data_IF_036304419844
#
_entry.id   IF_036304419844
#
_cell.length_a   1.000
_cell.length_b   1.000
_cell.length_c   1.000
_cell.angle_alpha   90.00
_cell.angle_beta   90.00
_cell.angle_gamma   90.00
#
_symmetry.space_group_name_H-M   'P 1'
#
loop_
_entity.id
_entity.type
_entity.pdbx_description
1 polymer ?
#
# COMPACT_ATOMS: atom_id res chain seq x y z
N UNK A 1 20.83 -14.37 -17.65
CA UNK A 1 19.98 -13.83 -19.05
C UNK A 1 18.72 -14.92 -18.99
N UNK A 2 18.64 -15.85 -19.65
CA UNK A 2 17.80 -17.11 -19.19
C UNK A 2 16.55 -16.79 -18.37
N UNK A 3 16.85 -16.49 -17.30
CA UNK A 3 16.20 -16.59 -16.25
C UNK A 3 15.54 -14.93 -16.74
N UNK A 4 15.64 -13.76 -17.10
CA UNK A 4 14.87 -12.96 -17.36
C UNK A 4 14.23 -13.38 -18.53
N UNK A 5 14.71 -13.71 -19.51
CA UNK A 5 13.87 -14.43 -20.76
C UNK A 5 12.48 -15.04 -20.19
N UNK A 6 12.80 -16.21 -19.29
CA UNK A 6 11.75 -17.06 -18.68
C UNK A 6 10.83 -16.28 -17.64
N UNK A 7 11.04 -14.67 -17.11
CA UNK A 7 10.28 -14.46 -16.07
C UNK A 7 9.52 -13.33 -16.98
N UNK A 8 10.05 -13.14 -17.99
CA UNK A 8 9.55 -12.16 -19.35
C UNK A 8 8.48 -12.96 -19.65
N UNK A 9 8.38 -14.55 -20.03
CA UNK A 9 7.41 -15.21 -20.90
C UNK A 9 6.57 -15.87 -19.71
N UNK A 10 7.00 -15.76 -18.45
CA UNK A 10 5.76 -16.18 -17.25
C UNK A 10 4.97 -15.06 -16.67
N UNK A 11 5.71 -13.80 -17.38
CA UNK A 11 5.24 -12.58 -17.17
C UNK A 11 3.84 -12.21 -17.93
N UNK A 12 4.16 -12.52 -19.45
CA UNK A 12 3.28 -12.17 -20.11
C UNK A 12 2.13 -13.55 -20.38
N UNK A 13 2.52 -14.89 -19.85
CA UNK A 13 1.55 -15.83 -19.97
C UNK A 13 0.75 -16.17 -18.66
N UNK A 14 1.10 -16.02 -17.60
CA UNK A 14 0.50 -16.22 -16.32
C UNK A 14 0.11 -15.16 -15.35
N UNK A 15 1.11 -14.38 -15.52
CA UNK A 15 1.18 -13.01 -14.99
C UNK A 15 0.68 -11.87 -15.00
N UNK A 16 0.07 -11.49 -16.25
CA UNK A 16 -0.42 -10.80 -16.89
C UNK A 16 -2.26 -10.70 -16.08
N UNK A 17 -2.82 -8.88 -15.98
CA UNK A 17 -4.11 -8.64 -15.80
C UNK A 17 -4.96 -9.13 -16.18
N UNK A 18 -6.14 -9.45 -15.56
CA UNK A 18 -7.64 -9.87 -16.96
C UNK A 18 -7.50 -8.55 -17.76
N UNK A 19 -8.30 -8.94 -18.62
CA UNK A 19 -8.03 -7.50 -19.95
C UNK A 19 -9.56 -7.00 -19.11
N UNK A 20 -9.00 -5.08 -19.37
CA UNK A 20 -9.87 -4.04 -18.48
C UNK A 20 -10.80 -3.92 -19.67
N UNK A 21 -11.51 -2.83 -19.05
CA UNK A 21 -12.82 -2.29 -20.65
C UNK A 21 -12.21 -1.48 -21.18
N UNK A 22 -10.62 -1.06 -21.38
CA UNK A 22 -10.01 -0.24 -22.40
C UNK A 22 -10.26 1.36 -21.79
N UNK A 23 -11.66 1.77 -21.58
CA UNK A 23 -12.20 2.92 -21.47
C UNK A 23 -12.76 3.41 -19.82
N UNK A 24 -11.57 4.19 -19.29
CA UNK A 24 -12.51 4.15 -17.52
C UNK A 24 -12.87 5.66 -17.74
N UNK A 25 -14.73 5.04 -17.27
CA UNK A 25 -16.11 6.39 -17.19
C UNK A 25 -15.73 6.57 -15.78
N UNK A 26 -15.98 7.91 -15.25
CA UNK A 26 -16.27 9.10 -14.31
C UNK A 26 -17.40 7.73 -13.60
N UNK A 27 -16.62 7.74 -12.41
CA UNK A 27 -17.87 6.92 -11.39
C UNK A 27 -18.33 8.05 -10.13
N UNK A 28 -19.68 8.41 -9.95
CA UNK A 28 -19.91 9.23 -8.75
C UNK A 28 -19.64 8.46 -7.44
N UNK A 29 -20.17 7.26 -7.68
CA UNK A 29 -20.53 6.07 -6.14
C UNK A 29 -18.92 5.39 -5.77
N UNK A 30 -19.12 5.31 -4.74
CA UNK A 30 -18.31 4.20 -3.98
C UNK A 30 -18.84 2.67 -4.46
N UNK A 31 -17.24 1.91 -4.60
CA UNK A 31 -18.14 0.32 -5.21
C UNK A 31 -18.57 -0.19 -4.23
N UNK A 32 -19.61 -0.77 -4.03
CA UNK A 32 -20.37 -1.52 -3.04
C UNK A 32 -19.39 -2.55 -2.70
N UNK A 33 -19.25 -2.90 -1.04
CA UNK A 33 -18.52 -3.53 -0.12
C UNK A 33 -17.66 -4.18 -0.53
N UNK A 34 -16.77 -2.88 -0.69
CA UNK A 34 -15.08 -2.69 -1.02
C UNK A 34 -14.24 -1.78 0.16
N UNK A 35 -14.07 -2.27 1.01
CA UNK A 35 -13.77 -1.17 2.30
C UNK A 35 -12.29 -0.57 1.83
N UNK A 36 -11.89 0.26 2.31
CA UNK A 36 -11.52 1.45 2.16
C UNK A 36 -9.56 0.82 1.84
N UNK A 37 -9.50 0.06 2.80
CA UNK A 37 -8.08 -0.85 2.86
C UNK A 37 -7.87 -1.68 1.77
N UNK A 38 -8.95 -2.49 1.04
CA UNK A 38 -9.03 -3.43 -0.03
C UNK A 38 -8.84 -2.66 -1.03
N UNK A 39 -9.68 -1.60 -1.36
CA UNK A 39 -9.40 -0.31 -1.95
C UNK A 39 -8.03 0.29 -2.80
N UNK A 40 -7.26 0.49 -1.76
CA UNK A 40 -5.69 1.00 -1.23
C UNK A 40 -4.78 0.02 -1.93
N UNK A 41 -5.75 -1.50 -1.81
CA UNK A 41 -4.84 -2.53 -2.40
C UNK A 41 -4.75 -2.92 -3.81
N UNK A 42 -6.26 -2.60 -4.23
CA UNK A 42 -6.57 -2.74 -5.80
C UNK A 42 -6.12 -1.12 -6.53
N UNK A 43 -6.08 -0.57 -5.86
CA UNK A 43 -5.68 1.31 -6.71
C UNK A 43 -3.93 1.07 -7.20
N UNK A 44 -3.44 0.51 -6.06
CA UNK A 44 -1.99 0.46 -5.98
C UNK A 44 -1.41 1.96 -4.87
N UNK A 45 -2.48 2.32 -4.13
CA UNK A 45 -2.54 3.47 -2.93
C UNK A 45 -2.10 3.12 -1.68
N UNK A 46 -1.39 1.11 -1.39
CA UNK A 46 -1.58 0.87 0.16
C UNK A 46 -0.98 1.96 0.70
N UNK A 47 0.09 2.46 0.28
CA UNK A 47 0.76 3.66 1.24
C UNK A 47 0.21 4.59 1.81
N UNK A 48 -0.90 5.17 0.96
CA UNK A 48 -2.14 6.23 1.54
C UNK A 48 -3.04 5.18 2.36
N UNK A 49 -3.13 3.99 2.81
CA UNK A 49 -4.42 3.44 3.10
C UNK A 49 -4.63 4.29 4.49
N UNK A 50 -3.76 4.34 5.56
CA UNK A 50 -3.70 4.73 7.10
C UNK A 50 -4.58 5.75 6.94
N UNK A 51 -3.95 6.75 6.43
CA UNK A 51 -4.22 8.20 6.66
C UNK A 51 -5.88 8.56 5.70
N UNK A 52 -5.93 7.61 4.49
CA UNK A 52 -7.65 7.30 4.24
C UNK A 52 -8.17 6.96 4.77
N UNK A 53 -8.12 5.92 5.96
CA UNK A 53 -9.02 4.98 6.50
C UNK A 53 -9.18 5.77 8.00
N UNK A 54 -8.36 6.82 8.37
CA UNK A 54 -8.48 7.52 9.56
C UNK A 54 -9.27 8.99 9.03
N UNK A 55 -9.52 9.47 7.71
CA UNK A 55 -9.97 10.10 7.33
C UNK A 55 -11.84 9.81 7.32
N UNK A 56 -11.91 8.49 6.75
CA UNK A 56 -13.07 7.89 6.56
C UNK A 56 -14.07 7.76 7.99
N UNK A 57 -12.92 7.34 8.70
CA UNK A 57 -13.59 7.15 10.04
C UNK A 57 -13.81 8.17 11.00
N UNK A 58 -13.14 9.25 10.53
CA UNK A 58 -13.12 10.76 11.17
C UNK A 58 -14.67 11.08 10.65
N UNK A 59 -14.52 10.58 9.36
CA UNK A 59 -15.91 11.19 9.08
C UNK A 59 -17.52 10.74 9.43
N UNK A 60 -17.12 9.62 9.82
CA UNK A 60 -18.29 8.51 10.79
C UNK A 60 -18.55 8.88 11.41
N UNK A 61 -16.94 9.96 12.54
CA UNK A 61 -17.57 10.11 13.74
C UNK A 61 -16.93 9.13 14.78
N UNK A 62 -15.95 7.82 13.89
CA UNK A 62 -15.80 6.91 14.81
C UNK A 62 -14.45 7.19 15.96
N UNK A 63 -13.71 8.51 14.66
CA UNK A 63 -12.45 9.06 15.35
C UNK A 63 -12.54 10.24 15.31
N UNK A 64 -11.54 11.05 16.45
CA UNK A 64 -11.08 12.35 16.37
C UNK A 64 -10.33 13.04 16.15
N UNK A 65 -9.62 13.38 15.45
CA UNK A 65 -8.46 13.84 15.60
C UNK A 65 -8.14 14.76 15.96
N UNK A 66 -7.26 15.16 17.05
CA UNK A 66 -6.79 15.88 18.26
C UNK A 66 -5.83 17.13 17.57
N UNK A 67 -5.92 18.40 17.07
CA UNK A 67 -4.94 19.14 17.14
C UNK A 67 -4.30 19.95 18.35
N UNK A 68 -2.69 19.58 18.66
CA UNK A 68 -2.54 20.38 19.87
C UNK A 68 -1.47 21.38 19.42
N UNK A 69 -1.86 22.66 20.32
CA UNK A 69 -1.11 23.58 19.16
C UNK A 69 0.59 23.56 20.47
N UNK A 70 1.56 23.90 19.46
CA UNK A 70 2.52 23.92 19.95
C UNK A 70 3.15 25.42 20.22
N UNK A 71 2.34 26.10 19.91
CA UNK A 71 3.06 27.81 20.20
C UNK A 71 4.06 27.92 18.91
N UNK A 72 5.04 28.05 19.45
CA UNK A 72 6.37 28.23 18.73
C UNK A 72 6.66 26.89 18.01
N UNK A 73 6.46 25.85 18.03
CA UNK A 73 6.78 24.47 17.52
C UNK A 73 5.68 23.56 16.53
N UNK A 74 5.80 23.21 15.55
CA UNK A 74 4.95 22.88 14.42
C UNK A 74 3.75 21.82 15.44
N UNK A 75 2.76 22.11 15.15
CA UNK A 75 0.95 21.34 15.98
C UNK A 75 1.57 19.68 16.17
N UNK A 76 0.86 19.11 17.48
CA UNK A 76 1.33 17.50 17.70
C UNK A 76 -0.52 17.68 17.19
N UNK A 77 -0.03 16.17 16.84
CA UNK A 77 -1.78 15.35 16.58
C UNK A 77 -1.96 14.06 17.52
N UNK A 78 -3.04 14.11 17.76
CA UNK A 78 -3.15 12.86 18.60
C UNK A 78 -4.47 12.49 18.05
N UNK A 79 -5.59 11.17 18.33
CA UNK A 79 -6.09 10.31 17.81
C UNK A 79 -7.14 10.08 19.29
N UNK A 80 -8.47 10.14 18.85
CA UNK A 80 -9.26 9.87 20.09
C UNK A 80 -10.34 9.19 19.27
N UNK A 81 -10.25 7.46 19.82
CA UNK A 81 -11.54 6.85 19.34
C UNK A 81 -13.24 7.27 20.41
N UNK A 82 -13.80 7.87 19.69
CA UNK A 82 -15.53 8.79 20.18
C UNK A 82 -16.28 7.67 20.07
N UNK A 83 -16.39 6.86 18.84
CA UNK A 83 -17.75 5.69 19.13
C UNK A 83 -17.02 4.39 18.34
N UNK A 84 -16.97 3.67 18.96
CA UNK A 84 -16.51 2.04 18.31
C UNK A 84 -17.60 1.70 18.20
N UNK A 85 -18.59 2.08 17.78
CA UNK A 85 -19.84 1.44 17.54
C UNK A 85 -20.06 1.56 16.21
N UNK A 86 -19.72 3.11 15.71
CA UNK A 86 -20.02 3.31 13.86
C UNK A 86 -18.30 2.40 13.18
N UNK A 87 -17.79 1.42 13.76
CA UNK A 87 -16.61 0.77 13.10
C UNK A 87 -17.51 -0.30 12.65
N UNK A 88 -18.01 -0.24 11.21
CA UNK A 88 -18.76 -1.46 10.82
C UNK A 88 -17.70 -2.50 9.67
N UNK A 89 -16.77 -2.35 9.57
CA UNK A 89 -16.03 -3.18 8.64
C UNK A 89 -15.17 -3.95 10.02
N UNK A 90 -15.06 -5.49 9.35
CA UNK A 90 -13.72 -6.39 10.23
C UNK A 90 -12.81 -5.90 10.17
N UNK A 91 -12.13 -5.54 8.74
CA UNK A 91 -10.53 -4.54 8.75
C UNK A 91 -10.64 -3.59 9.81
N UNK A 92 -11.74 -2.94 9.56
CA UNK A 92 -12.06 -1.44 10.27
C UNK A 92 -11.53 -1.66 11.58
N UNK A 93 -11.87 -2.46 11.79
CA UNK A 93 -12.10 -3.02 13.28
C UNK A 93 -10.81 -2.95 14.19
N UNK A 94 -10.19 -4.28 13.04
CA UNK A 94 -8.62 -4.37 13.43
C UNK A 94 -7.87 -3.74 13.62
N UNK A 95 -7.80 -2.35 12.84
CA UNK A 95 -7.24 -1.09 12.24
C UNK A 95 -7.30 -0.54 13.37
N UNK A 96 -8.28 -0.44 14.12
CA UNK A 96 -8.43 0.93 15.06
C UNK A 96 -7.91 -0.30 16.74
N UNK A 97 -8.30 -1.41 16.98
CA UNK A 97 -7.22 -2.66 17.88
C UNK A 97 -5.95 -2.00 17.31
N UNK A 98 -5.31 -2.17 16.36
CA UNK A 98 -3.76 -2.04 16.12
C UNK A 98 -3.40 -0.48 16.16
N UNK A 99 -3.92 0.58 15.99
CA UNK A 99 -3.88 1.78 16.72
C UNK A 99 -3.75 2.34 18.04
N UNK A 100 -5.15 1.84 18.64
CA UNK A 100 -5.58 2.19 19.98
C UNK A 100 -5.18 0.98 21.15
N UNK A 101 -5.29 -0.31 20.67
CA UNK A 101 -5.08 -1.60 21.24
C UNK A 101 -6.17 -2.20 21.69
N UNK A 102 -5.88 -3.71 21.80
CA UNK A 102 -7.04 -4.62 22.03
C UNK A 102 -8.14 -4.21 23.33
N UNK A 103 -9.30 -3.77 22.83
CA UNK A 103 -10.48 -3.72 24.22
C UNK A 103 -10.55 -2.44 24.45
N UNK A 104 -10.01 -1.70 23.40
CA UNK A 104 -9.58 0.17 23.48
C UNK A 104 -11.58 0.54 23.93
N UNK A 105 -11.49 1.42 24.42
CA UNK A 105 -13.19 2.05 24.59
C UNK A 105 -13.18 3.38 23.94
N UNK A 106 -14.77 3.52 24.25
CA UNK A 106 -14.95 5.24 23.92
C UNK A 106 -13.65 6.24 24.61
N UNK A 107 -13.39 7.02 24.06
CA UNK A 107 -12.42 7.86 25.23
C UNK A 107 -10.98 7.89 25.29
N UNK A 108 -10.14 6.43 24.61
CA UNK A 108 -9.47 6.56 24.04
C UNK A 108 -8.32 7.36 23.45
N UNK A 109 -7.12 7.75 24.00
CA UNK A 109 -6.39 8.73 22.79
C UNK A 109 -5.00 7.65 22.73
N UNK A 110 -4.64 8.33 21.78
CA UNK A 110 -3.21 7.88 21.20
C UNK A 110 -2.94 8.87 20.49
N UNK A 111 -1.24 9.48 21.10
CA UNK A 111 -0.42 10.51 20.64
C UNK A 111 0.20 9.86 19.33
N UNK A 112 0.16 10.82 18.54
CA UNK A 112 0.97 10.68 16.88
C UNK A 112 2.35 11.32 16.70
N UNK A 113 2.85 11.88 18.12
CA UNK A 113 4.43 12.55 18.71
C UNK A 113 5.10 11.77 17.91
N UNK A 114 5.56 10.58 18.63
CA UNK A 114 6.02 9.57 18.53
C UNK A 114 5.80 8.13 17.81
N UNK A 115 6.67 7.74 16.91
CA UNK A 115 6.36 6.52 16.47
C UNK A 115 6.26 5.24 17.25
N UNK A 116 5.01 4.69 16.94
CA UNK A 116 4.66 3.49 17.70
C UNK A 116 4.96 2.14 16.65
N UNK A 117 6.32 1.77 16.89
CA UNK A 117 7.15 0.43 16.35
C UNK A 117 5.78 -0.66 16.37
N UNK A 118 5.27 -1.09 17.26
CA UNK A 118 4.31 -2.03 17.62
C UNK A 118 2.77 -1.42 16.96
N UNK A 119 2.40 -0.46 17.12
CA UNK A 119 1.34 0.08 15.79
C UNK A 119 1.34 -0.30 14.95
N UNK A 120 2.73 0.06 14.76
CA UNK A 120 3.18 0.03 12.93
C UNK A 120 3.29 -1.33 12.14
N UNK A 121 3.87 -2.44 12.96
CA UNK A 121 4.17 -3.92 13.20
C UNK A 121 2.64 -4.63 13.09
N UNK A 122 1.45 -3.99 13.81
CA UNK A 122 0.43 -4.27 13.39
C UNK A 122 -0.62 -4.04 12.63
N UNK A 123 -0.35 -2.83 12.25
CA UNK A 123 -0.62 -2.35 10.53
C UNK A 123 -0.01 -2.93 9.98
N UNK A 124 1.10 -3.17 9.75
CA UNK A 124 1.84 -4.09 8.69
C UNK A 124 1.36 -5.41 8.12
N UNK A 125 1.28 -5.94 9.76
CA UNK A 125 0.62 -7.39 8.97
C UNK A 125 -0.74 -7.66 9.20
N UNK A 126 -1.91 -6.37 8.80
CA UNK A 126 -3.25 -6.42 9.19
C UNK A 126 -2.93 -6.14 7.44
N UNK A 127 -2.49 -4.99 7.06
CA UNK A 127 -1.91 -4.66 5.69
C UNK A 127 -2.03 -5.91 4.55
N UNK A 128 -0.65 -6.89 5.25
CA UNK A 128 -0.28 -8.23 4.45
C UNK A 128 -1.56 -9.22 4.54
N UNK A 129 -2.22 -9.21 6.24
CA UNK A 129 -3.93 -10.01 5.43
C UNK A 129 -4.56 -9.56 4.80
N UNK A 130 -5.03 -8.48 4.52
CA UNK A 130 -5.71 -7.98 3.68
C UNK A 130 -5.48 -8.02 2.28
N UNK A 131 -3.92 -7.95 2.25
CA UNK A 131 -3.25 -7.96 0.61
C UNK A 131 -3.72 -9.78 0.25
N UNK A 132 -3.39 -10.68 0.92
CA UNK A 132 -3.43 -11.77 1.18
C UNK A 132 -4.94 -12.58 0.84
N UNK A 133 -6.05 -11.93 1.72
CA UNK A 133 -7.51 -12.25 1.43
C UNK A 133 -7.93 -11.70 -0.47
N UNK A 134 -7.19 -10.54 -0.59
CA UNK A 134 -7.98 -10.45 -2.06
C UNK A 134 -7.43 -11.36 -3.05
N UNK A 135 -6.61 -12.65 -2.63
CA UNK A 135 -6.37 -13.88 -3.56
C UNK A 135 -7.48 -14.54 -3.42
N UNK A 136 -8.53 -14.81 -1.53
CA UNK A 136 -9.66 -15.82 -1.60
C UNK A 136 -10.86 -15.09 -2.15
N UNK A 137 -10.86 -13.67 -1.87
CA UNK A 137 -12.33 -12.84 -2.46
C UNK A 137 -12.14 -12.65 -3.83
N UNK A 138 -11.15 -13.62 -4.81
CA UNK A 138 -11.28 -13.48 -6.00
C UNK A 138 -10.84 -12.24 -7.34
N UNK A 139 -10.42 -11.19 -6.27
CA UNK A 139 -9.83 -10.43 -6.95
C UNK A 139 -8.66 -10.51 -7.86
N UNK A 140 -7.40 -11.52 -7.06
CA UNK A 140 -6.22 -11.61 -7.57
C UNK A 140 -6.05 -12.69 -7.99
N UNK A 141 -5.26 -13.51 -8.78
CA UNK A 141 -5.19 -14.52 -9.39
C UNK A 141 -4.16 -15.06 -8.63
N UNK A 142 -4.06 -16.79 -8.32
CA UNK A 142 -2.67 -17.36 -7.48
C UNK A 142 -1.91 -17.21 -7.95
N UNK A 143 -0.59 -16.79 -7.35
CA UNK A 143 0.52 -16.91 -8.12
C UNK A 143 1.25 -18.59 -8.37
N UNK A 144 1.94 -18.69 -9.21
CA UNK A 144 2.46 -19.72 -9.56
C UNK A 144 4.11 -19.58 -8.88
N UNK A 145 4.20 -19.70 -7.78
CA UNK A 145 5.30 -20.02 -6.60
C UNK A 145 6.54 -20.64 -6.93
N UNK A 146 6.09 -21.42 -7.28
CA UNK A 146 7.38 -22.64 -7.60
C UNK A 146 7.94 -22.06 -8.80
N UNK A 147 7.22 -21.56 -9.52
CA UNK A 147 8.07 -21.22 -11.13
C UNK A 147 8.64 -19.81 -10.72
N UNK A 148 7.88 -18.97 -9.66
CA UNK A 148 8.73 -17.44 -9.14
C UNK A 148 10.13 -17.30 -8.89
N UNK A 149 10.06 -19.13 -7.78
CA UNK A 149 11.04 -19.06 -7.11
C UNK A 149 12.35 -19.77 -7.80
N UNK A 150 12.09 -20.40 -8.55
CA UNK A 150 12.89 -21.56 -9.28
C UNK A 150 13.60 -20.17 -9.98
N UNK A 151 12.84 -18.82 -10.70
CA UNK A 151 13.54 -17.93 -11.53
C UNK A 151 14.12 -16.80 -10.74
N UNK A 152 13.90 -16.34 -9.73
CA UNK A 152 14.30 -15.80 -8.38
C UNK A 152 15.64 -16.78 -8.66
N UNK A 153 15.94 -17.70 -7.44
CA UNK A 153 17.01 -18.76 -7.62
C UNK A 153 17.78 -18.75 -8.62
N UNK A 154 17.38 -19.00 -10.55
CA UNK A 154 18.09 -18.78 -11.21
C UNK A 154 18.92 -17.77 -11.43
N UNK A 155 18.14 -16.42 -11.20
CA UNK A 155 18.66 -15.07 -11.51
C UNK A 155 20.08 -14.62 -10.25
N UNK A 156 19.65 -15.29 -9.48
CA UNK A 156 20.56 -15.10 -8.11
C UNK A 156 22.00 -15.88 -8.27
N UNK A 157 21.50 -17.58 -9.03
CA UNK A 157 23.14 -17.34 -9.18
C UNK A 157 23.55 -17.59 -10.04
N UNK A 158 23.22 -16.84 -11.23
CA UNK A 158 23.30 -16.42 -12.27
C UNK A 158 24.19 -15.32 -12.08
N UNK A 159 23.48 -14.14 -10.89
CA UNK A 159 24.60 -13.21 -10.27
C UNK A 159 25.40 -13.19 -9.61
N UNK A 160 25.67 -14.64 -8.65
CA UNK A 160 27.34 -15.15 -7.95
C UNK A 160 28.17 -15.99 -9.17
N UNK A 161 27.57 -16.75 -10.13
CA UNK A 161 28.72 -17.01 -11.10
C UNK A 161 29.17 -15.93 -12.04
N UNK A 162 28.27 -14.69 -12.18
CA UNK A 162 29.29 -13.47 -12.59
C UNK A 162 29.90 -12.76 -12.02
N UNK A 163 29.68 -12.60 -10.81
CA UNK A 163 30.68 -12.06 -9.52
C UNK A 163 31.58 -13.17 -9.86
N UNK A 164 31.75 -14.58 -9.41
CA UNK A 164 33.06 -14.92 -9.26
C UNK A 164 33.92 -14.97 -10.67
N UNK A 165 33.18 -15.19 -11.91
CA UNK A 165 33.73 -15.26 -13.06
C UNK A 165 34.42 -14.05 -13.18
N UNK A 166 34.07 -12.70 -12.56
CA UNK A 166 34.62 -11.25 -12.35
C UNK A 166 35.95 -11.45 -11.60
N UNK A 167 35.87 -11.84 -10.16
CA UNK A 167 37.23 -12.21 -9.20
C UNK A 167 37.96 -13.29 -10.08
N UNK A 168 37.71 -14.13 -10.56
CA UNK A 168 38.71 -15.32 -11.37
C UNK A 168 39.29 -14.51 -12.66
N UNK A 169 38.82 -13.88 -13.29
CA UNK A 169 39.33 -12.80 -14.32
C UNK A 169 40.47 -11.97 -14.05
N UNK A 170 40.13 -11.18 -13.01
CA UNK A 170 40.86 -10.54 -12.49
C UNK A 170 42.25 -10.68 -11.54
N UNK A 171 42.15 -11.85 -11.03
CA UNK A 171 43.41 -12.76 -10.41
C UNK A 171 44.11 -13.05 -11.42
N UNK A 172 43.70 -13.45 -12.85
CA UNK A 172 44.32 -13.92 -14.21
C UNK A 172 44.85 -12.50 -15.09
N UNK A 173 44.95 -11.27 -14.23
CA UNK A 173 44.73 -10.05 -15.12
C UNK A 173 44.09 -10.08 -16.49
N UNK A 174 42.83 -10.34 -16.81
CA UNK A 174 41.97 -10.64 -17.64
C UNK A 174 41.26 -9.52 -17.68
N UNK A 175 41.80 -8.64 -16.52
CA UNK A 175 40.70 -7.38 -16.56
C UNK A 175 40.36 -6.91 -18.12
N UNK A 176 39.27 -6.18 -17.99
CA UNK A 176 38.69 -5.27 -18.88
C UNK A 176 37.11 -5.08 -19.09
N UNK A 177 37.17 -4.66 -20.70
CA UNK A 177 35.69 -4.11 -20.73
C UNK A 177 34.37 -5.30 -20.73
N UNK A 178 34.90 -6.33 -21.05
CA UNK A 178 34.54 -8.02 -21.17
C UNK A 178 33.68 -8.38 -19.98
N UNK A 179 34.74 -7.97 -18.74
CA UNK A 179 34.11 -8.27 -17.64
C UNK A 179 33.37 -7.74 -17.08
N UNK A 180 33.33 -6.46 -17.38
CA UNK A 180 32.31 -5.01 -16.72
C UNK A 180 31.45 -5.43 -17.60
N UNK A 181 31.12 -5.71 -18.96
CA UNK A 181 29.67 -5.96 -19.73
C UNK A 181 29.00 -6.86 -19.12
N UNK A 182 29.49 -8.59 -18.81
CA UNK A 182 29.21 -9.48 -17.80
C UNK A 182 28.67 -9.10 -17.00
N UNK A 183 29.61 -8.42 -15.74
CA UNK A 183 28.65 -7.94 -14.65
C UNK A 183 27.46 -7.12 -14.23
N UNK A 184 27.38 -6.20 -15.63
CA UNK A 184 26.10 -5.49 -15.77
C UNK A 184 25.04 -6.05 -16.44
N UNK A 185 25.48 -7.10 -17.71
CA UNK A 185 24.14 -7.87 -18.16
C UNK A 185 23.87 -8.74 -17.02
N UNK A 186 24.41 -9.43 -16.06
CA UNK A 186 23.81 -10.07 -14.51
C UNK A 186 22.83 -9.36 -14.00
N UNK A 187 23.50 -8.14 -13.30
CA UNK A 187 23.01 -7.15 -12.90
C UNK A 187 21.06 -6.37 -13.01
N UNK A 188 21.38 -6.32 -14.69
CA UNK A 188 20.62 -6.18 -15.56
C UNK A 188 19.44 -7.23 -15.62
N UNK A 189 19.97 -8.59 -15.82
CA UNK A 189 19.24 -9.76 -15.82
C UNK A 189 18.08 -10.01 -14.36
N UNK A 190 19.12 -10.09 -13.34
CA UNK A 190 18.64 -9.61 -11.91
C UNK A 190 17.06 -8.62 -11.77
N UNK A 191 17.54 -7.72 -12.26
CA UNK A 191 16.49 -6.55 -11.85
C UNK A 191 15.65 -6.82 -12.71
N UNK A 192 15.27 -7.26 -13.88
CA UNK A 192 13.90 -7.80 -14.90
C UNK A 192 13.09 -8.54 -14.49
N UNK A 193 14.40 -9.70 -13.92
CA UNK A 193 13.34 -10.63 -13.29
C UNK A 193 12.98 -10.24 -12.53
N UNK A 194 13.01 -9.49 -11.43
CA UNK A 194 12.31 -8.68 -10.57
C UNK A 194 11.02 -8.14 -10.56
N UNK A 195 11.24 -7.29 -11.68
CA UNK A 195 10.35 -6.19 -12.22
C UNK A 195 9.27 -6.70 -12.61
N UNK A 196 9.65 -8.44 -13.49
CA UNK A 196 8.33 -9.15 -14.27
C UNK A 196 7.83 -9.43 -13.38
N UNK A 197 8.31 -10.12 -11.76
CA UNK A 197 7.92 -11.23 -10.66
C UNK A 197 6.92 -10.44 -9.93
N UNK A 198 7.02 -8.91 -9.36
CA UNK A 198 6.59 -8.19 -8.42
C UNK A 198 5.34 -7.73 -8.56
N UNK A 199 4.85 -7.50 -9.56
CA UNK A 199 3.32 -7.40 -10.30
C UNK A 199 2.37 -8.68 -9.83
N UNK A 200 1.76 -9.02 -8.82
CA UNK A 200 0.90 -9.44 -8.19
C UNK A 200 -0.44 -9.67 -9.66
N UNK A 201 -1.32 -10.67 -9.56
CA UNK A 201 -2.48 -10.30 -11.10
C UNK A 201 -3.51 -10.44 -10.77
N UNK A 202 -4.53 -9.50 -11.31
CA UNK A 202 -5.28 -9.01 -10.87
C UNK A 202 -6.48 -10.05 -12.47
N UNK A 203 -7.81 -10.42 -11.25
CA UNK A 203 -8.75 -11.29 -12.02
C UNK A 203 -9.82 -10.21 -12.84
N UNK A 204 -10.54 -10.85 -13.07
CA UNK A 204 -11.52 -10.07 -14.25
C UNK A 204 -12.32 -9.40 -12.98
N UNK A 205 -12.51 -9.52 -11.83
CA UNK A 205 -13.50 -8.74 -10.64
C UNK A 205 -12.08 -7.60 -10.33
N UNK A 206 -10.98 -8.02 -9.87
CA UNK A 206 -10.05 -7.18 -9.44
C UNK A 206 -10.24 -5.97 -10.43
N UNK A 207 -10.01 -6.36 -11.91
CA UNK A 207 -9.39 -5.13 -12.76
C UNK A 207 -11.06 -4.72 -12.78
N UNK A 208 -12.51 -4.91 -12.75
CA UNK A 208 -13.07 -4.15 -12.90
C UNK A 208 -13.33 -3.07 -11.45
N UNK A 209 -12.84 -3.64 -10.52
CA UNK A 209 -12.58 -2.58 -9.21
C UNK A 209 -11.72 -2.12 -9.46
N UNK A 210 -10.86 -2.28 -10.04
CA UNK A 210 -9.54 -1.27 -10.22
C UNK A 210 -9.79 -0.07 -11.37
N UNK A 211 -10.78 -0.13 -12.25
CA UNK A 211 -11.43 0.64 -13.29
C UNK A 211 -12.66 1.39 -12.90
N UNK A 212 -13.45 0.58 -11.85
CA UNK A 212 -14.46 1.30 -11.00
C UNK A 212 -13.31 2.69 -10.29
N UNK A 213 -12.44 2.19 -8.84
CA UNK A 213 -11.97 2.92 -8.91
C UNK A 213 -11.06 4.11 -9.63
N UNK A 214 -10.59 3.48 -10.90
CA UNK A 214 -10.21 4.70 -11.36
C UNK A 214 -11.40 6.01 -12.01
N UNK A 215 -12.11 5.30 -12.06
CA UNK A 215 -13.31 6.28 -12.59
C UNK A 215 -13.81 7.10 -11.45
N UNK A 216 -13.52 6.98 -10.35
CA UNK A 216 -14.46 7.74 -9.32
C UNK A 216 -12.62 8.84 -8.97
N UNK A 217 -12.30 8.36 -9.26
CA UNK A 217 -10.50 8.76 -8.85
C UNK A 217 -10.84 10.25 -9.98
N UNK A 218 -11.15 9.93 -11.42
CA UNK A 218 -11.58 10.72 -12.16
C UNK A 218 -12.30 11.82 -12.14
N UNK A 219 -13.73 11.18 -11.52
CA UNK A 219 -14.30 11.76 -11.30
C UNK A 219 -14.37 12.55 -9.89
N UNK A 220 -13.43 12.29 -9.11
CA UNK A 220 -13.32 13.97 -7.78
C UNK A 220 -12.10 13.97 -8.76
N UNK A 221 -11.50 14.25 -9.71
CA UNK A 221 -10.38 15.05 -10.27
C UNK A 221 -10.93 15.89 -10.68
N UNK A 222 -12.60 15.80 -11.45
CA UNK A 222 -12.85 16.99 -12.67
C UNK A 222 -13.79 17.65 -11.77
N UNK A 223 -14.70 17.01 -10.89
CA UNK A 223 -15.94 18.03 -10.21
C UNK A 223 -15.33 17.87 -8.91
N UNK A 224 -14.88 17.41 -8.30
CA UNK A 224 -14.89 17.52 -6.81
C UNK A 224 -13.34 17.80 -6.12
N UNK A 225 -12.77 18.12 -6.50
CA UNK A 225 -11.33 18.49 -6.36
C UNK A 225 -10.84 19.80 -5.29
N UNK A 226 -11.42 20.44 -6.24
CA UNK A 226 -11.71 22.15 -5.18
C UNK A 226 -12.23 22.53 -4.17
N UNK A 227 -13.50 21.37 -4.48
CA UNK A 227 -14.62 21.81 -3.39
C UNK A 227 -14.09 21.05 -2.03
N UNK A 228 -13.36 19.68 -2.54
CA UNK A 228 -12.46 19.28 -1.41
C UNK A 228 -11.45 19.77 -0.65
N UNK A 229 -10.21 20.22 -1.67
CA UNK A 229 -9.45 21.43 -1.19
C UNK A 229 -10.02 22.39 -0.27
N UNK A 230 -10.98 22.98 -0.28
CA UNK A 230 -11.45 24.50 -0.04
C UNK A 230 -12.41 24.17 1.30
N UNK A 231 -13.00 22.81 1.45
CA UNK A 231 -13.72 22.51 2.71
C UNK A 231 -12.81 21.38 3.47
N UNK A 232 -12.13 20.71 3.32
CA UNK A 232 -11.22 19.64 3.77
C UNK A 232 -9.70 19.89 3.92
N UNK A 233 -9.35 20.71 3.55
CA UNK A 233 -7.82 21.07 3.65
C UNK A 233 -7.86 21.27 5.59
N UNK A 234 -6.88 21.10 6.08
CA UNK A 234 -6.47 21.26 7.23
C UNK A 234 -6.60 22.72 7.16
N UNK A 235 -6.60 24.02 6.82
CA UNK A 235 -6.53 25.58 6.74
C UNK A 235 -8.17 25.61 6.59
N UNK A 236 -8.95 24.87 5.70
CA UNK A 236 -10.13 25.40 5.24
C UNK A 236 -11.07 24.48 6.01
N UNK A 237 -10.87 23.55 6.49
CA UNK A 237 -11.74 22.85 7.23
C UNK A 237 -12.51 23.38 8.57
N UNK A 238 -13.34 22.98 9.00
CA UNK A 238 -14.17 24.40 10.22
C UNK A 238 -13.58 22.94 10.85
N UNK A 239 -12.93 24.17 12.04
CA UNK A 239 -12.11 23.74 13.12
C UNK A 239 -13.10 24.12 14.50
N UNK A 240 -13.02 23.20 15.76
CA UNK A 240 -14.09 23.61 17.35
C UNK A 240 -13.03 23.23 18.24
N UNK A 241 -12.96 24.08 18.54
CA UNK A 241 -11.99 24.42 19.76
C UNK A 241 -12.72 23.84 20.76
N UNK A 242 -12.81 22.45 21.08
CA UNK A 242 -12.93 21.35 22.69
C UNK A 242 -12.42 22.41 24.09
N UNK A 243 -13.56 22.24 24.62
CA UNK A 243 -12.96 22.30 26.19
C UNK A 243 -11.79 21.89 26.62
N UNK A 244 -10.96 22.99 27.30
CA UNK A 244 -9.89 21.78 28.18
C UNK A 244 -10.02 21.14 28.82
N UNK A 245 -10.35 20.00 28.55
CA UNK A 245 -10.88 18.87 29.37
C UNK A 245 -9.43 18.59 30.16
N UNK A 246 -9.58 18.15 31.60
CA UNK A 246 -8.21 17.50 32.34
C UNK A 246 -7.65 16.05 31.65
N UNK A 247 -7.83 15.47 30.63
CA UNK A 247 -7.23 14.74 29.72
C UNK A 247 -6.34 15.06 28.78
N UNK A 248 -6.08 16.29 29.01
CA UNK A 248 -4.80 17.67 28.36
C UNK A 248 -3.42 17.46 29.05
N UNK A 249 -3.45 17.10 30.20
CA UNK A 249 -2.69 16.63 31.32
C UNK A 249 -1.62 15.12 31.35
N UNK A 250 -1.85 14.35 30.54
CA UNK A 250 -1.44 12.99 30.85
C UNK A 250 -0.53 13.25 29.21
#
# INVERSE_FOLDING_TARGET
LSAAAGALVLRRRRLSDAPGRGTIVAQYDPPEGVGVLVASVISGNSARATTALLLDLAVRGAVRILERDGGRKKPTFSLELVDPSRVTDPDERRFVAAVFGDGAGPGAVKDLARTDAKATARIQKLMAAVTKRTVADGLRKPLPVGSIVLLIVAATLGMVAAIVFAVLSLVDAYGGPVVIAFLVAAVLALGVTIAALVKHPLTERGVVLRDHLAGLREFIRLAEADRIRMLQSPEGAERRDLPRDDRDVL
#
